data_IF_527020922325
#
_entry.id   IF_527020922325
#
_cell.length_a   1.000
_cell.length_b   1.000
_cell.length_c   1.000
_cell.angle_alpha   90.00
_cell.angle_beta   90.00
_cell.angle_gamma   90.00
#
_symmetry.space_group_name_H-M   'P 1'
#
loop_
_entity.id
_entity.type
_entity.pdbx_description
1 polymer ?
#
# COMPACT_ATOMS: atom_id res chain seq x y z
N UNK A 1 -52.33 38.37 76.15
CA UNK A 1 -52.49 39.19 75.39
C UNK A 1 -50.33 39.29 75.24
N UNK A 2 -49.67 39.04 74.53
CA UNK A 2 -48.48 39.66 73.82
C UNK A 2 -47.74 38.38 73.38
N UNK A 3 -46.69 38.91 72.61
CA UNK A 3 -46.52 38.01 71.73
C UNK A 3 -45.09 37.28 71.69
N UNK A 4 -44.90 35.78 71.64
CA UNK A 4 -43.61 35.10 71.29
C UNK A 4 -43.49 34.29 70.22
N UNK A 5 -43.38 35.05 68.79
CA UNK A 5 -42.44 34.50 68.00
C UNK A 5 -41.32 33.63 67.98
N UNK A 6 -41.75 32.41 67.49
CA UNK A 6 -40.37 31.55 67.12
C UNK A 6 -40.71 31.61 65.87
N UNK A 7 -39.13 31.71 65.51
CA UNK A 7 -38.46 31.52 63.85
C UNK A 7 -38.53 29.69 64.04
N UNK A 8 -38.62 29.43 63.15
CA UNK A 8 -38.33 27.97 62.66
C UNK A 8 -38.10 28.19 61.07
N UNK A 9 -36.33 28.59 60.69
CA UNK A 9 -35.89 28.24 59.79
C UNK A 9 -35.58 27.14 58.91
N UNK A 10 -36.52 26.76 58.16
CA UNK A 10 -36.67 25.71 57.28
C UNK A 10 -35.93 25.85 56.07
N UNK A 11 -34.41 24.82 56.05
CA UNK A 11 -33.52 24.99 55.28
C UNK A 11 -33.63 23.86 53.85
N UNK A 12 -34.55 24.97 52.69
CA UNK A 12 -34.81 24.07 51.59
C UNK A 12 -33.70 23.49 50.66
N UNK A 13 -33.49 22.09 50.92
CA UNK A 13 -32.51 21.07 50.28
C UNK A 13 -32.96 21.40 48.84
N UNK A 14 -32.38 21.84 48.12
CA UNK A 14 -32.19 21.71 46.78
C UNK A 14 -31.77 20.12 45.90
N UNK A 15 -32.20 19.49 46.09
CA UNK A 15 -31.60 18.12 45.25
C UNK A 15 -31.40 18.91 43.70
N UNK A 16 -30.29 18.93 43.28
CA UNK A 16 -29.72 19.09 41.84
C UNK A 16 -29.39 16.99 41.48
N UNK A 17 -30.24 16.82 40.79
CA UNK A 17 -30.08 15.74 40.00
C UNK A 17 -29.09 16.07 38.68
N UNK A 18 -27.81 15.81 38.88
CA UNK A 18 -26.67 16.03 38.04
C UNK A 18 -27.29 14.42 37.18
N UNK A 19 -27.51 14.70 36.20
CA UNK A 19 -27.99 13.90 34.92
C UNK A 19 -26.43 13.51 34.37
N UNK A 20 -26.06 12.71 34.76
CA UNK A 20 -24.47 11.96 34.20
C UNK A 20 -25.03 11.82 32.86
N UNK A 21 -25.15 12.32 31.52
CA UNK A 21 -24.95 11.90 30.49
C UNK A 21 -23.54 11.55 30.48
N UNK A 22 -23.42 10.37 30.49
CA UNK A 22 -22.13 9.51 29.67
C UNK A 22 -21.79 10.38 28.38
N UNK A 23 -20.68 10.65 28.07
CA UNK A 23 -19.84 11.36 27.17
C UNK A 23 -19.21 10.12 27.08
N UNK A 24 -20.12 8.93 26.39
CA UNK A 24 -18.96 7.71 25.79
C UNK A 24 -17.54 8.58 24.97
N UNK A 25 -16.51 8.37 25.60
CA UNK A 25 -15.45 8.35 24.88
C UNK A 25 -15.37 8.64 23.62
N UNK A 26 -15.92 9.13 22.54
CA UNK A 26 -15.53 8.99 21.31
C UNK A 26 -13.89 8.58 20.94
N UNK A 27 -13.96 7.36 20.96
CA UNK A 27 -12.42 6.81 20.99
C UNK A 27 -12.09 7.42 19.47
N UNK A 28 -10.62 7.88 20.13
CA UNK A 28 -10.24 8.91 18.82
C UNK A 28 -9.60 7.93 18.21
N UNK A 29 -9.44 7.88 16.31
CA UNK A 29 -9.23 7.12 15.75
C UNK A 29 -7.69 7.64 15.51
N UNK A 30 -6.97 6.42 15.86
CA UNK A 30 -5.23 6.86 15.30
C UNK A 30 -5.23 6.27 13.91
N UNK A 31 -4.34 7.08 13.15
CA UNK A 31 -3.72 6.86 12.08
C UNK A 31 -2.29 6.06 12.21
N UNK A 32 -2.19 4.85 11.35
CA UNK A 32 -0.71 3.77 11.22
C UNK A 32 -0.50 4.36 9.82
N UNK A 33 0.75 4.29 9.15
CA UNK A 33 1.46 4.17 8.34
C UNK A 33 3.00 3.21 8.47
N UNK A 34 2.55 2.04 7.22
CA UNK A 34 3.27 1.17 6.97
C UNK A 34 3.56 0.95 5.71
N UNK A 35 5.28 1.69 5.42
CA UNK A 35 6.26 1.54 4.08
C UNK A 35 6.97 0.52 3.75
N UNK A 36 6.64 -0.32 2.65
CA UNK A 36 7.32 -1.62 2.44
C UNK A 36 8.05 -1.79 1.30
N UNK A 37 8.84 -1.95 0.62
CA UNK A 37 9.44 -2.04 -0.85
C UNK A 37 9.16 -3.40 -1.14
N UNK A 38 9.10 -3.96 -2.34
CA UNK A 38 8.64 -5.22 -3.06
C UNK A 38 9.29 -5.23 -4.47
N UNK A 39 9.27 -7.08 -4.63
CA UNK A 39 9.83 -7.14 -6.39
C UNK A 39 9.18 -7.89 -6.97
N UNK A 40 8.29 -7.61 -8.11
CA UNK A 40 7.09 -8.38 -9.04
C UNK A 40 8.67 -9.27 -9.76
N UNK A 41 8.70 -10.37 -10.10
CA UNK A 41 9.59 -11.07 -10.84
C UNK A 41 8.85 -11.76 -11.99
N UNK A 42 9.54 -11.80 -12.87
CA UNK A 42 8.84 -12.76 -14.66
C UNK A 42 10.21 -14.12 -14.46
N UNK A 43 9.05 -15.09 -14.82
CA UNK A 43 9.91 -16.66 -14.83
C UNK A 43 9.06 -16.59 -16.21
N UNK A 44 9.74 -17.95 -16.78
CA UNK A 44 9.74 -18.38 -17.95
C UNK A 44 7.74 -18.69 -18.17
N UNK A 45 7.20 -19.10 -16.95
CA UNK A 45 5.37 -19.74 -16.94
C UNK A 45 4.84 -18.90 -16.29
N UNK A 46 5.42 -17.84 -15.32
CA UNK A 46 4.54 -16.93 -14.40
C UNK A 46 5.11 -15.84 -14.02
N UNK A 47 4.47 -14.89 -14.21
CA UNK A 47 4.99 -13.97 -12.84
C UNK A 47 4.27 -13.77 -11.49
N UNK A 48 5.33 -13.77 -10.53
CA UNK A 48 5.33 -13.62 -9.03
C UNK A 48 3.79 -12.88 -8.92
N UNK A 49 3.18 -12.65 -7.31
CA UNK A 49 2.77 -11.58 -6.72
C UNK A 49 2.51 -11.52 -5.22
N UNK A 50 3.44 -11.02 -5.06
CA UNK A 50 3.66 -10.46 -3.64
C UNK A 50 2.40 -10.88 -2.63
N UNK A 51 2.08 -11.20 -1.67
CA UNK A 51 1.37 -11.26 -0.55
C UNK A 51 1.95 -11.20 0.57
N UNK A 52 1.14 -9.82 1.20
CA UNK A 52 1.18 -9.53 3.00
C UNK A 52 -0.04 -9.95 3.50
N UNK A 53 0.14 -10.50 5.16
CA UNK A 53 -0.92 -11.00 5.47
C UNK A 53 -1.37 -9.75 6.81
N UNK A 54 -1.99 -9.24 6.87
CA UNK A 54 -2.77 -8.32 7.33
C UNK A 54 -3.49 -8.81 8.29
N UNK A 55 -3.45 -8.20 10.11
CA UNK A 55 -4.91 -8.06 10.58
C UNK A 55 -5.38 -6.85 11.17
N UNK A 56 -6.36 -6.62 11.40
CA UNK A 56 -6.72 -5.43 12.16
C UNK A 56 -7.78 -5.50 13.02
N UNK A 57 -7.56 -5.02 14.24
CA UNK A 57 -8.12 -5.47 15.40
C UNK A 57 -9.31 -4.68 15.55
N UNK A 58 -9.74 -4.02 14.99
CA UNK A 58 -10.86 -2.92 14.81
C UNK A 58 -10.87 -2.67 13.37
N UNK A 59 -12.80 -2.16 13.38
CA UNK A 59 -12.57 -1.43 12.35
C UNK A 59 -12.54 -0.55 11.87
N UNK A 60 -11.56 -0.74 10.31
CA UNK A 60 -10.75 0.56 9.94
C UNK A 60 -11.42 1.08 8.35
N UNK A 61 -10.20 1.61 8.05
CA UNK A 61 -10.87 2.76 6.64
C UNK A 61 -9.11 2.23 6.50
N UNK A 62 -8.61 1.60 5.52
CA UNK A 62 -7.48 0.95 5.11
C UNK A 62 -7.35 1.34 3.74
N UNK A 63 -6.02 2.30 3.24
CA UNK A 63 -5.66 2.74 1.82
C UNK A 63 -4.01 2.24 1.92
N UNK A 64 -4.13 2.00 0.67
CA UNK A 64 -3.18 0.93 -0.48
C UNK A 64 -2.56 2.03 -1.16
N UNK A 65 -1.03 2.26 -1.49
CA UNK A 65 -0.96 2.84 -2.71
C UNK A 65 0.85 2.45 -2.99
N UNK A 66 1.07 1.90 -4.13
CA UNK A 66 1.84 1.49 -5.01
C UNK A 66 2.36 2.82 -5.86
N UNK A 67 3.78 2.66 -5.39
CA UNK A 67 4.61 3.75 -6.47
C UNK A 67 5.38 2.56 -7.42
N UNK A 68 5.85 2.77 -8.39
CA UNK A 68 6.52 1.66 -9.16
C UNK A 68 6.78 2.38 -10.58
N UNK A 69 5.86 3.14 -10.91
CA UNK A 69 6.09 3.77 -12.83
C UNK A 69 6.94 4.90 -12.71
N UNK A 70 7.79 4.44 -13.07
CA UNK A 70 9.17 5.60 -13.12
C UNK A 70 9.31 6.36 -14.49
N UNK A 71 8.09 6.59 -15.42
CA UNK A 71 7.84 6.98 -16.57
C UNK A 71 6.60 7.79 -16.68
N UNK A 72 6.79 9.19 -17.13
CA UNK A 72 5.13 9.36 -18.01
C UNK A 72 4.95 9.26 -19.31
N UNK A 73 5.72 9.09 -20.19
CA UNK A 73 6.50 9.22 -21.52
C UNK A 73 6.56 8.09 -22.16
N UNK A 74 6.72 7.08 -21.59
CA UNK A 74 8.00 6.22 -21.98
C UNK A 74 9.36 5.92 -22.81
N UNK A 75 9.72 7.26 -22.25
CA UNK A 75 11.10 7.92 -23.07
C UNK A 75 12.30 8.50 -21.81
N UNK A 76 11.50 9.34 -20.91
CA UNK A 76 12.28 9.80 -19.86
C UNK A 76 11.65 9.22 -18.44
N UNK A 77 12.77 8.81 -17.67
CA UNK A 77 12.94 7.53 -16.67
C UNK A 77 13.31 8.44 -15.29
N UNK A 78 12.29 8.51 -13.88
CA UNK A 78 12.67 9.15 -12.77
C UNK A 78 13.05 7.90 -11.63
N UNK A 79 13.36 8.09 -10.75
CA UNK A 79 13.35 7.44 -9.36
C UNK A 79 12.74 7.60 -8.17
N UNK A 80 11.43 7.35 -8.86
CA UNK A 80 10.51 7.56 -8.11
C UNK A 80 10.23 6.78 -6.59
N UNK A 81 10.82 5.47 -6.49
CA UNK A 81 10.80 4.82 -5.83
C UNK A 81 12.26 4.65 -4.61
N UNK A 82 13.01 5.32 -4.98
CA UNK A 82 14.57 5.68 -4.47
C UNK A 82 14.68 4.56 -4.25
N UNK A 83 15.37 3.37 -5.61
CA UNK A 83 16.03 2.26 -5.23
C UNK A 83 17.11 2.31 -6.45
N UNK A 84 17.23 3.29 -7.00
CA UNK A 84 18.20 3.86 -8.33
C UNK A 84 18.01 2.81 -9.07
N UNK A 85 16.87 1.93 -9.77
CA UNK A 85 16.95 0.77 -10.45
C UNK A 85 15.20 1.37 -11.64
N UNK A 86 15.86 1.32 -12.43
CA UNK A 86 14.69 1.69 -14.01
C UNK A 86 13.84 0.80 -14.14
N UNK A 87 13.48 -0.16 -12.83
CA UNK A 87 12.86 -1.38 -13.36
C UNK A 87 11.26 -1.12 -12.67
N UNK A 88 10.43 -1.21 -13.32
CA UNK A 88 8.85 -0.90 -12.68
C UNK A 88 8.06 -1.70 -12.97
N UNK A 89 6.64 -1.89 -12.64
CA UNK A 89 5.81 -2.87 -12.73
C UNK A 89 4.34 -1.32 -13.00
N UNK A 90 3.40 -1.90 -14.04
CA UNK A 90 2.64 -1.70 -14.10
C UNK A 90 1.33 -2.42 -13.17
N UNK A 91 1.33 -1.57 -11.92
CA UNK A 91 0.52 -2.30 -10.93
C UNK A 91 -0.89 -3.15 -10.88
N UNK A 92 -1.17 -4.53 -10.14
CA UNK A 92 -2.93 -4.60 -10.10
C UNK A 92 -2.60 -5.18 -8.79
N UNK A 93 -3.71 -4.93 -8.20
CA UNK A 93 -3.28 -5.16 -6.95
C UNK A 93 -4.88 -5.19 -5.90
N UNK A 94 -5.25 -6.45 -5.23
CA UNK A 94 -6.27 -7.17 -4.77
C UNK A 94 -6.36 -6.88 -3.24
N UNK A 95 -7.20 -7.17 -2.90
CA UNK A 95 -7.89 -6.65 -1.22
C UNK A 95 -8.30 -8.51 -0.97
N UNK A 96 -8.18 -9.28 -0.56
CA UNK A 96 -9.26 -10.82 -0.01
C UNK A 96 -9.32 -10.44 1.68
N UNK A 97 -10.16 -11.02 2.19
CA UNK A 97 -10.77 -11.20 3.60
C UNK A 97 -10.22 -13.17 3.69
N UNK A 98 -9.84 -13.16 4.60
CA UNK A 98 -9.34 -14.52 4.73
C UNK A 98 -10.22 -15.09 5.67
N UNK A 99 -11.28 -15.96 5.66
CA UNK A 99 -12.23 -16.86 6.55
C UNK A 99 -11.36 -17.41 7.42
N UNK A 100 -12.43 -18.09 8.03
CA UNK A 100 -11.44 -19.14 9.18
C UNK A 100 -11.53 -20.43 8.79
N UNK A 101 -12.08 -21.03 7.75
CA UNK A 101 -11.09 -21.94 6.93
C UNK A 101 -10.29 -21.69 5.71
N UNK A 102 -9.73 -20.82 5.86
CA UNK A 102 -8.59 -20.49 5.33
C UNK A 102 -8.75 -19.96 3.61
N UNK A 103 -10.48 -19.92 3.35
CA UNK A 103 -10.49 -19.44 1.61
C UNK A 103 -10.38 -17.82 2.00
N UNK A 104 -9.48 -17.44 0.48
CA UNK A 104 -9.58 -15.80 0.47
C UNK A 104 -11.10 -15.87 0.25
N UNK A 105 -11.92 -14.28 0.05
CA UNK A 105 -12.90 -13.46 -0.68
C UNK A 105 -12.57 -12.63 -0.62
N UNK A 106 -12.59 -12.40 -1.64
CA UNK A 106 -12.64 -10.35 -3.00
C UNK A 106 -12.91 -9.75 -2.16
N UNK A 107 -12.40 -8.37 -1.97
CA UNK A 107 -13.51 -7.52 -0.95
C UNK A 107 -13.23 -6.36 -2.34
N UNK A 108 -11.98 -5.98 -2.64
CA UNK A 108 -12.23 -4.85 -3.61
C UNK A 108 -10.66 -5.55 -4.84
N UNK A 109 -10.50 -4.80 -5.56
CA UNK A 109 -9.43 -5.04 -6.94
C UNK A 109 -8.88 -3.57 -7.29
N UNK A 110 -7.84 -3.30 -7.87
CA UNK A 110 -7.40 -2.00 -8.75
C UNK A 110 -6.51 -1.99 -9.38
N UNK A 111 -6.23 -1.64 -10.41
CA UNK A 111 -5.09 -1.45 -11.67
C UNK A 111 -4.62 0.03 -11.55
N UNK A 112 -5.21 0.99 -11.05
CA UNK A 112 -4.97 2.53 -11.57
C UNK A 112 -4.97 3.48 -10.39
N UNK A 113 -4.36 4.82 -10.32
CA UNK A 113 -4.23 5.65 -9.27
C UNK A 113 -5.63 6.26 -9.13
N UNK A 114 -6.55 6.09 -9.93
CA UNK A 114 -8.00 6.25 -9.68
C UNK A 114 -8.73 5.03 -8.68
N UNK A 115 -9.43 4.82 -7.39
CA UNK A 115 -10.28 3.67 -7.25
C UNK A 115 -11.40 4.32 -7.46
N UNK A 116 -12.56 3.32 -7.54
CA UNK A 116 -13.82 2.90 -8.36
C UNK A 116 -14.46 4.19 -7.85
N UNK A 117 -14.31 5.19 -6.71
CA UNK A 117 -15.10 6.13 -6.24
C UNK A 117 -14.36 7.33 -6.88
N UNK A 118 -15.13 8.22 -7.77
CA UNK A 118 -14.75 9.36 -8.23
C UNK A 118 -14.56 10.80 -7.10
N UNK A 119 -14.79 10.63 -5.44
CA UNK A 119 -14.37 11.34 -4.97
C UNK A 119 -12.43 10.37 -4.34
N UNK A 120 -11.87 9.98 -4.47
CA UNK A 120 -10.54 9.77 -3.99
C UNK A 120 -9.77 9.27 -5.77
N UNK A 121 -10.39 10.54 -6.76
CA UNK A 121 -9.65 10.31 -8.29
C UNK A 121 -8.11 11.40 -7.97
N UNK A 122 -7.32 11.01 -7.78
CA UNK A 122 -6.05 11.88 -8.29
C UNK A 122 -5.34 11.26 -6.96
N UNK A 123 -5.54 10.47 -5.87
CA UNK A 123 -5.19 10.42 -4.55
C UNK A 123 -3.59 9.35 -4.60
N UNK A 124 -3.90 8.36 -5.86
CA UNK A 124 -2.14 7.77 -5.94
C UNK A 124 -1.21 8.38 -6.54
N UNK A 125 -1.28 9.64 -6.62
CA UNK A 125 -0.72 11.00 -7.08
C UNK A 125 -0.01 11.29 -6.27
N UNK A 126 -0.53 11.55 -4.84
CA UNK A 126 0.55 12.36 -3.50
C UNK A 126 1.34 11.76 -3.11
N UNK A 127 2.03 11.03 -3.84
CA UNK A 127 3.18 10.17 -3.23
C UNK A 127 4.19 10.20 -4.07
N UNK A 128 4.07 11.09 -5.25
CA UNK A 128 5.02 11.59 -6.41
C UNK A 128 4.89 10.73 -7.72
N UNK A 129 3.93 9.67 -7.88
CA UNK A 129 3.60 8.87 -8.79
C UNK A 129 3.61 9.66 -10.10
N UNK A 130 4.20 9.44 -11.48
CA UNK A 130 4.21 9.93 -12.52
C UNK A 130 3.15 9.35 -13.30
N UNK A 131 2.25 8.16 -13.18
CA UNK A 131 1.91 7.28 -14.21
C UNK A 131 0.46 6.77 -13.26
N UNK A 132 -0.42 6.67 -14.62
CA UNK A 132 -2.13 6.07 -14.01
C UNK A 132 -1.70 5.03 -13.81
N UNK A 133 -0.94 4.08 -13.89
CA UNK A 133 -1.09 2.45 -13.83
C UNK A 133 -0.05 2.01 -12.52
N UNK A 134 -0.23 2.87 -11.61
CA UNK A 134 0.14 2.64 -10.01
C UNK A 134 -1.09 2.84 -9.21
N UNK A 135 -1.26 1.51 -8.76
CA UNK A 135 -2.39 1.22 -8.21
C UNK A 135 -2.73 1.66 -6.56
N UNK A 136 -3.60 2.78 -6.54
CA UNK A 136 -4.90 3.01 -5.40
C UNK A 136 -5.37 2.81 -5.20
N UNK A 137 -5.83 2.17 -3.79
CA UNK A 137 -7.05 1.44 -2.91
C UNK A 137 -7.52 1.75 -1.84
N UNK A 138 -8.68 2.48 -1.24
CA UNK A 138 -9.17 2.68 -0.13
C UNK A 138 -10.41 1.78 -0.09
N UNK A 139 -10.60 1.11 1.33
CA UNK A 139 -11.47 0.31 1.57
C UNK A 139 -11.75 0.76 3.05
N UNK A 140 -13.02 0.81 3.67
CA UNK A 140 -13.68 0.90 5.00
C UNK A 140 -13.85 -1.02 5.29
N UNK A 141 -13.08 -1.53 6.14
CA UNK A 141 -13.26 -2.89 6.23
C UNK A 141 -13.42 -3.04 7.59
N UNK A 142 -14.25 -4.18 7.84
CA UNK A 142 -14.55 -4.64 9.66
C UNK A 142 -12.62 -5.28 10.24
N UNK A 143 -12.81 -5.60 11.71
CA UNK A 143 -11.55 -6.12 11.60
C UNK A 143 -11.40 -7.56 11.32
N UNK A 144 -10.88 -8.35 11.09
CA UNK A 144 -10.36 -9.37 11.14
C UNK A 144 -8.96 -9.48 10.43
N UNK A 145 -8.76 -11.01 9.37
CA UNK A 145 -7.24 -11.05 8.63
C UNK A 145 -7.89 -10.84 7.28
N UNK A 146 -6.74 -10.40 6.81
CA UNK A 146 -6.24 -9.99 5.12
C UNK A 146 -5.46 -10.68 4.61
N UNK A 147 -5.32 -10.64 2.83
CA UNK A 147 -4.17 -11.13 2.27
C UNK A 147 -4.33 -9.72 1.36
N UNK A 148 -3.28 -8.65 0.88
CA UNK A 148 -3.19 -8.04 0.62
C UNK A 148 -2.35 -8.34 -1.00
N UNK A 149 -3.10 -8.35 -2.09
CA UNK A 149 -1.72 -9.00 -3.12
C UNK A 149 -1.45 -7.40 -4.13
N UNK A 150 0.01 -7.95 -4.63
CA UNK A 150 0.61 -7.13 -5.45
C UNK A 150 1.24 -7.69 -6.60
N UNK A 151 0.79 -7.45 -7.65
CA UNK A 151 0.99 -8.08 -9.25
C UNK A 151 1.03 -6.69 -10.34
N UNK A 152 1.63 -7.38 -11.37
CA UNK A 152 1.44 -6.50 -12.43
C UNK A 152 0.00 -7.22 -13.49
N UNK A 153 0.06 -5.51 -14.18
CA UNK A 153 -1.63 -5.90 -14.76
C UNK A 153 -1.10 -6.78 -16.39
N UNK A 154 -2.06 -7.70 -16.70
CA UNK A 154 -3.34 -8.23 -15.77
C UNK A 154 -2.90 -8.68 -14.95
N UNK A 155 -4.07 -9.14 -14.02
CA UNK A 155 -4.12 -10.01 -12.87
C UNK A 155 -5.42 -10.33 -12.72
N UNK A 156 -5.78 -11.49 -12.72
CA UNK A 156 -7.11 -12.24 -11.64
C UNK A 156 -7.27 -12.36 -10.61
N UNK A 157 -8.21 -12.15 -9.86
CA UNK A 157 -8.49 -12.65 -8.34
C UNK A 157 -7.51 -13.96 -8.30
N UNK A 158 -8.16 -14.83 -8.78
CA UNK A 158 -7.74 -16.40 -8.96
C UNK A 158 -6.12 -16.28 -8.89
N UNK A 159 -5.24 -15.54 -9.29
CA UNK A 159 -4.20 -15.98 -9.69
C UNK A 159 -3.10 -14.99 -8.77
N UNK A 160 -4.18 -13.51 -7.92
CA UNK A 160 -3.61 -12.81 -6.87
C UNK A 160 -3.67 -13.50 -5.67
N UNK A 161 -4.65 -14.49 -5.65
CA UNK A 161 -5.26 -15.35 -4.30
C UNK A 161 -4.42 -16.42 -4.37
N UNK A 162 -4.16 -17.18 -5.30
CA UNK A 162 -2.67 -18.04 -5.80
C UNK A 162 -1.21 -17.55 -5.70
N UNK A 163 -0.43 -16.62 -5.80
CA UNK A 163 0.61 -15.51 -5.55
C UNK A 163 1.73 -16.03 -7.52
N UNK A 164 0.36 -16.33 -8.00
CA UNK A 164 1.16 -16.28 -9.44
C UNK A 164 -0.06 -16.00 -10.70
N UNK A 165 0.84 -14.76 -11.54
CA UNK A 165 -0.10 -14.82 -12.58
C UNK A 165 0.41 -15.47 -13.66
N UNK A 166 -0.15 -16.10 -14.51
CA UNK A 166 -0.53 -17.22 -15.93
C UNK A 166 -0.41 -16.21 -17.06
N UNK A 167 -1.32 -15.05 -17.08
CA UNK A 167 -1.86 -14.44 -18.35
C UNK A 167 -0.70 -13.54 -18.72
N UNK A 168 -0.63 -13.71 -19.89
CA UNK A 168 0.73 -13.42 -21.37
C UNK A 168 2.47 -13.08 -20.34
N UNK A 169 2.47 -13.93 -19.80
CA UNK A 169 3.68 -14.02 -18.88
C UNK A 169 5.32 -13.14 -20.12
N UNK A 170 5.19 -13.55 -21.37
CA UNK A 170 5.85 -12.32 -21.51
C UNK A 170 5.73 -11.31 -21.96
N UNK A 171 4.34 -10.79 -22.12
CA UNK A 171 3.91 -9.12 -22.37
C UNK A 171 3.51 -8.75 -21.07
N UNK A 172 3.29 -7.34 -21.37
CA UNK A 172 3.13 -5.95 -19.90
C UNK A 172 4.78 -6.54 -19.52
N UNK A 173 4.33 -5.10 -18.10
CA UNK A 173 5.23 -5.40 -17.12
C UNK A 173 5.60 -6.34 -16.51
N UNK A 174 7.11 -6.67 -15.73
CA UNK A 174 8.07 -6.14 -15.44
C UNK A 174 8.62 -5.22 -16.65
N UNK A 175 9.13 -3.71 -16.65
CA UNK A 175 9.73 -3.05 -17.60
C UNK A 175 10.95 -2.41 -16.92
N UNK A 176 12.02 -2.50 -18.05
CA UNK A 176 12.91 -1.19 -17.39
C UNK A 176 13.45 -0.51 -18.47
N UNK A 177 13.35 0.59 -18.56
CA UNK A 177 14.22 1.48 -19.93
C UNK A 177 14.59 0.85 -21.33
N UNK A 178 13.60 1.30 -21.64
CA UNK A 178 13.44 1.03 -23.74
C UNK A 178 13.35 -0.74 -23.32
N UNK A 179 13.83 -1.63 -22.43
CA UNK A 179 13.31 -3.02 -22.42
C UNK A 179 12.20 -3.40 -22.42
N UNK A 180 11.27 -3.79 -22.79
CA UNK A 180 9.77 -4.30 -23.11
C UNK A 180 9.63 -5.28 -21.91
N UNK A 181 10.74 -5.97 -21.59
CA UNK A 181 10.74 -7.45 -20.88
C UNK A 181 11.84 -7.34 -19.66
N UNK A 182 11.61 -6.74 -18.55
CA UNK A 182 12.67 -6.63 -17.24
C UNK A 182 11.71 -7.94 -17.07
N UNK A 183 13.46 -8.94 -16.26
CA UNK A 183 13.55 -9.86 -15.29
C UNK A 183 12.45 -9.79 -13.91
N UNK A 184 12.49 -8.36 -13.48
CA UNK A 184 11.79 -7.68 -12.40
C UNK A 184 11.66 -6.39 -12.24
N UNK A 185 10.20 -5.75 -11.30
CA UNK A 185 10.35 -4.74 -11.44
C UNK A 185 10.10 -4.18 -9.94
N UNK A 186 10.35 -2.93 -9.21
CA UNK A 186 10.44 -2.49 -7.96
C UNK A 186 8.88 -1.24 -7.77
N UNK A 187 8.64 -1.67 -6.35
CA UNK A 187 7.61 -1.04 -6.05
C UNK A 187 7.80 -0.68 -4.78
N UNK A 188 6.71 0.41 -4.19
CA UNK A 188 7.11 0.79 -3.00
C UNK A 188 5.35 0.21 -2.50
N UNK A 189 5.10 0.01 -1.43
CA UNK A 189 3.84 -0.37 -0.91
C UNK A 189 3.60 0.97 0.11
N UNK A 190 2.57 1.68 0.69
CA UNK A 190 2.49 2.68 1.46
C UNK A 190 0.53 2.22 1.66
N UNK A 191 0.95 1.73 3.65
CA UNK A 191 -0.15 1.01 4.26
C UNK A 191 -0.92 1.86 5.04
N UNK A 192 -1.83 2.84 5.23
CA UNK A 192 -2.47 3.80 5.92
C UNK A 192 -3.76 2.97 6.33
N UNK A 193 -3.60 2.83 8.05
CA UNK A 193 -5.21 2.76 8.56
C UNK A 193 -5.17 3.77 9.38
N UNK A 194 -7.00 3.65 9.31
CA UNK A 194 -7.78 5.14 10.64
C UNK A 194 -8.79 3.90 11.19
N UNK A 195 -8.10 3.82 13.18
CA UNK A 195 -8.77 2.63 13.21
C UNK A 195 -8.31 3.12 14.74
N UNK A 196 -9.40 2.77 16.29
CA UNK A 196 -8.88 2.80 17.23
C UNK A 196 -8.04 2.24 18.03
N UNK A 197 -7.74 1.25 17.33
CA UNK A 197 -6.92 -0.15 17.91
C UNK A 197 -5.25 1.10 17.57
N UNK A 198 -5.02 1.33 16.31
CA UNK A 198 -3.76 1.88 15.90
C UNK A 198 -2.56 1.27 16.23
N UNK A 199 -2.76 -0.12 15.66
CA UNK A 199 -1.90 -0.93 15.68
C UNK A 199 -1.26 -1.23 13.69
N UNK A 200 0.09 -2.02 13.89
CA UNK A 200 0.62 -2.13 12.52
C UNK A 200 0.02 -3.07 12.01
N UNK A 201 -0.22 -2.89 10.75
CA UNK A 201 -1.41 -4.05 9.90
C UNK A 201 -0.79 -5.17 9.46
N UNK A 202 0.82 -4.77 8.67
CA UNK A 202 1.33 -6.14 8.10
C UNK A 202 1.95 -7.00 9.24
N UNK A 203 1.45 -8.54 9.28
CA UNK A 203 2.26 -9.54 9.96
C UNK A 203 3.20 -10.22 8.89
N UNK A 204 2.82 -10.13 8.13
CA UNK A 204 3.84 -10.85 7.14
C UNK A 204 4.41 -10.03 5.76
N UNK A 205 5.94 -10.30 5.69
CA UNK A 205 5.76 -9.64 3.97
C UNK A 205 6.25 -10.95 3.08
N UNK A 206 6.20 -10.88 1.66
CA UNK A 206 6.89 -11.57 1.64
C UNK A 206 8.34 -11.60 0.98
N UNK A 207 9.32 -10.50 1.57
CA UNK A 207 10.48 -10.33 1.63
C UNK A 207 11.14 -10.57 0.15
N UNK A 208 10.62 -9.71 -0.72
CA UNK A 208 10.28 -9.95 -2.36
C UNK A 208 11.71 -8.99 -2.89
N UNK A 209 11.89 -7.59 -2.04
CA UNK A 209 12.88 -7.00 -2.80
C UNK A 209 14.40 -6.90 -3.00
N UNK A 210 14.32 -6.83 -4.19
CA UNK A 210 15.82 -6.96 -4.63
C UNK A 210 17.40 -6.06 -4.01
N UNK A 211 16.69 -5.14 -3.56
CA UNK A 211 17.97 -4.43 -2.65
C UNK A 211 17.71 -3.25 -3.77
N UNK A 212 18.55 -1.96 -3.19
CA UNK A 212 18.88 -0.24 -4.34
C UNK A 212 20.24 -0.70 -4.81
N UNK A 213 20.16 -0.10 -5.83
CA UNK A 213 21.29 0.47 -7.43
C UNK A 213 22.20 1.39 -6.55
N UNK A 214 21.99 1.94 -5.47
CA UNK A 214 21.59 3.13 -5.61
C UNK A 214 23.61 3.73 -4.73
N UNK A 215 23.97 2.07 -4.40
CA UNK A 215 25.43 2.55 -3.88
C UNK A 215 26.62 1.62 -4.48
N UNK A 216 26.31 0.69 -5.34
CA UNK A 216 26.95 0.09 -6.15
C UNK A 216 28.41 0.80 -6.33
N UNK A 217 29.09 0.48 -6.12
CA UNK A 217 30.68 0.66 -6.39
C UNK A 217 31.19 -0.05 -8.10
N UNK A 218 31.57 0.75 -8.84
CA UNK A 218 31.71 0.51 -10.35
C UNK A 218 32.49 -1.13 -10.21
N UNK A 219 33.44 -1.53 -9.56
CA UNK A 219 33.69 -3.08 -9.54
C UNK A 219 32.63 -3.93 -9.07
N UNK A 220 31.58 -3.78 -8.42
CA UNK A 220 30.81 -4.50 -8.33
C UNK A 220 29.45 -4.85 -8.90
N UNK A 221 28.75 -4.08 -9.84
CA UNK A 221 28.58 -4.40 -10.83
C UNK A 221 28.56 -5.93 -11.69
N UNK A 222 29.73 -6.99 -11.06
CA UNK A 222 29.84 -8.07 -11.19
C UNK A 222 28.75 -9.31 -10.70
N UNK A 223 28.62 -8.61 -9.65
CA UNK A 223 27.94 -9.36 -8.26
C UNK A 223 26.92 -8.98 -7.81
N UNK A 224 26.15 -7.92 -8.42
CA UNK A 224 24.43 -8.19 -7.45
C UNK A 224 23.68 -9.28 -8.59
N UNK A 225 22.88 -10.21 -7.87
CA UNK A 225 22.56 -11.83 -8.31
C UNK A 225 21.46 -11.60 -9.27
N UNK A 226 22.00 -11.28 -10.47
CA UNK A 226 21.47 -11.77 -11.60
C UNK A 226 22.00 -11.22 -12.42
N UNK A 227 23.01 -11.66 -13.76
CA UNK A 227 23.65 -11.51 -14.55
C UNK A 227 22.88 -11.26 -15.73
N UNK A 228 22.37 -9.68 -15.97
CA UNK A 228 21.72 -9.30 -16.85
C UNK A 228 22.93 -9.23 -17.94
N UNK A 229 22.54 -9.34 -19.31
CA UNK A 229 23.81 -9.74 -20.38
C UNK A 229 24.37 -8.07 -20.49
N UNK A 230 25.05 -7.47 -19.52
CA UNK A 230 25.98 -5.67 -20.00
C UNK A 230 26.15 -5.39 -19.10
N UNK A 231 26.46 -3.94 -19.34
CA UNK A 231 26.58 -3.11 -18.65
C UNK A 231 25.53 -2.06 -18.39
N UNK A 232 24.85 -2.31 -18.02
CA UNK A 232 23.42 -1.59 -17.77
C UNK A 232 23.36 -0.55 -17.38
N UNK A 233 24.55 0.06 -16.06
CA UNK A 233 24.16 1.23 -15.88
C UNK A 233 24.98 2.72 -16.83
N UNK A 234 25.78 1.94 -17.41
CA UNK A 234 26.01 3.23 -18.83
C UNK A 234 25.73 3.03 -19.81
N UNK A 235 24.36 1.91 -19.79
CA UNK A 235 23.14 1.85 -20.68
C UNK A 235 22.40 2.76 -20.64
N UNK A 236 21.68 2.79 -19.24
CA UNK A 236 20.77 3.01 -18.37
C UNK A 236 20.74 5.10 -18.66
N UNK A 237 22.07 5.39 -18.11
CA UNK A 237 22.60 6.87 -17.92
C UNK A 237 22.58 7.33 -19.77
N UNK A 238 23.24 6.36 -20.53
CA UNK A 238 23.05 6.86 -22.11
C UNK A 238 21.87 6.97 -22.77
N UNK A 239 21.13 5.93 -22.35
CA UNK A 239 20.26 5.77 -23.22
C UNK A 239 18.68 6.02 -22.91
N UNK A 240 18.54 6.39 -21.42
CA UNK A 240 16.96 6.36 -21.04
C UNK A 240 16.96 8.05 -20.18
N UNK A 241 17.96 8.43 -20.24
CA UNK A 241 18.43 9.73 -19.19
C UNK A 241 17.00 9.74 -18.16
N UNK A 242 17.86 9.24 -17.63
CA UNK A 242 17.39 8.96 -16.42
C UNK A 242 18.04 9.89 -14.93
N UNK A 243 16.79 10.22 -14.36
CA UNK A 243 17.49 11.21 -13.03
C UNK A 243 17.07 10.16 -11.61
N UNK A 244 18.28 10.56 -11.43
CA UNK A 244 18.40 9.61 -9.76
C UNK A 244 18.31 10.81 -8.78
N UNK A 245 17.60 12.37 -9.13
CA UNK A 245 17.92 13.30 -7.97
C UNK A 245 16.41 13.36 -7.65
N UNK A 246 15.51 12.64 -7.46
CA UNK A 246 13.99 12.56 -7.32
C UNK A 246 13.74 12.28 -5.70
#
# INVERSE_FOLDING_TARGET
>A
MTQRAVAVALSVLLLLAVSGVAVTDAQQQKVVTEVVSGSIFRYPTYVSVDRYSLRLAADAIVEFDILSVETADNKTFADVNRDCDSAFIDSHVHLFAKLADGRLRLVASNDDEGDDYSSYAGRGKRDGSLNAQDSYLIRRVPAGDYVFAVGRYPLSPQEAANGRSLDRVAQFSPYACHARQASYGNYRLTVRSQSTAGLALIQSSPDSYVGTSCNVPASVTKACMYRLPGDYRSAIQRLCSYDQTV
#
